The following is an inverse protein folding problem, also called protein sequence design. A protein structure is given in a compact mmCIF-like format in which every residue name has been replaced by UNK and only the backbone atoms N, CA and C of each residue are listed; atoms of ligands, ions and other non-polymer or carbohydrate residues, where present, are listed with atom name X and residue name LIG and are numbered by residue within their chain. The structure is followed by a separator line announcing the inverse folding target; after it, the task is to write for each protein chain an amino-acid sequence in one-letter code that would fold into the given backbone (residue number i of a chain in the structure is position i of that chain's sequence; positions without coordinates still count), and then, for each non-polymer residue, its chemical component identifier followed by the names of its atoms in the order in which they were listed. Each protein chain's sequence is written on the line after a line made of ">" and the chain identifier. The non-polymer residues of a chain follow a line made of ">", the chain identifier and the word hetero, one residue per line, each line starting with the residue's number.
data_IF_332574352546
#
_entry.id   IF_332574352546
#
_cell.length_a   1.000
_cell.length_b   1.000
_cell.length_c   1.000
_cell.angle_alpha   90.00
_cell.angle_beta   90.00
_cell.angle_gamma   90.00
#
_symmetry.space_group_name_H-M   'P 1'
#
loop_
_entity.id
_entity.type
_entity.pdbx_description
1 polymer ?
#
# COMPACT_ATOMS: atom_id res chain seq x y z
N UNK A 1 9.31 44.38 -8.95
CA UNK A 1 8.53 43.97 -7.84
C UNK A 1 8.52 43.07 -8.25
N UNK A 2 9.65 42.30 -6.66
CA UNK A 2 9.63 41.40 -6.61
C UNK A 2 8.40 39.99 -6.64
N UNK A 3 9.01 39.05 -7.36
CA UNK A 3 7.83 37.98 -7.04
C UNK A 3 8.25 37.33 -5.74
N UNK A 4 6.60 37.34 -4.63
CA UNK A 4 7.49 36.70 -3.44
C UNK A 4 6.66 35.36 -4.15
N UNK A 5 8.08 34.87 -3.39
CA UNK A 5 7.90 33.33 -3.19
C UNK A 5 7.05 32.94 -2.32
N UNK A 6 5.96 32.17 -2.14
CA UNK A 6 5.04 31.20 -1.13
C UNK A 6 5.97 30.33 -0.84
N UNK A 7 6.49 30.70 0.03
CA UNK A 7 7.35 29.34 1.24
C UNK A 7 6.45 28.35 1.45
N UNK A 8 6.50 27.16 0.80
CA UNK A 8 6.11 26.21 0.64
C UNK A 8 5.87 25.56 2.57
N UNK A 9 4.40 25.85 3.25
CA UNK A 9 4.37 25.04 4.38
C UNK A 9 4.68 24.03 4.79
N UNK A 10 5.67 23.99 6.15
CA UNK A 10 6.66 22.32 6.10
C UNK A 10 5.13 21.03 6.17
N UNK A 11 5.55 20.11 5.42
CA UNK A 11 4.56 19.43 5.86
C UNK A 11 4.29 18.67 6.98
N UNK A 12 2.79 18.47 7.40
CA UNK A 12 2.67 18.34 8.83
C UNK A 12 3.75 16.99 9.41
N UNK A 13 4.40 17.62 10.28
CA UNK A 13 5.05 16.06 10.87
C UNK A 13 4.52 15.38 11.31
N UNK A 14 4.64 13.56 10.97
CA UNK A 14 3.77 12.53 10.92
C UNK A 14 4.59 12.09 12.47
N UNK A 15 3.54 12.12 13.43
CA UNK A 15 3.75 11.73 14.34
C UNK A 15 3.84 9.78 14.83
N UNK A 16 5.06 9.70 15.10
CA UNK A 16 4.71 7.90 15.07
C UNK A 16 5.01 7.58 16.92
N UNK A 17 3.94 6.86 17.27
CA UNK A 17 3.89 6.95 18.74
C UNK A 17 5.10 5.72 19.15
N UNK A 18 5.81 5.79 20.37
CA UNK A 18 6.75 5.03 20.41
C UNK A 18 6.11 3.02 20.75
N UNK A 19 5.33 3.34 21.28
CA UNK A 19 4.53 2.28 20.96
C UNK A 19 4.93 1.19 19.61
N UNK A 20 4.24 1.80 18.76
CA UNK A 20 4.61 1.47 17.12
C UNK A 20 6.30 1.19 16.45
N UNK A 21 7.37 2.30 17.26
CA UNK A 21 8.57 1.98 17.06
C UNK A 21 8.88 0.98 17.72
N UNK A 22 8.67 0.76 18.66
CA UNK A 22 9.30 -0.76 19.48
C UNK A 22 8.48 -1.72 18.83
N UNK A 23 7.26 -1.88 18.61
CA UNK A 23 6.32 -2.72 17.57
C UNK A 23 7.46 -3.30 16.42
N UNK A 24 7.67 -1.81 15.41
CA UNK A 24 8.15 -1.86 13.94
C UNK A 24 9.76 -2.48 14.47
N UNK A 25 10.75 -2.18 15.44
CA UNK A 25 11.71 -3.19 15.88
C UNK A 25 11.57 -4.51 16.37
N UNK A 26 11.00 -4.61 16.98
CA UNK A 26 10.63 -6.22 17.52
C UNK A 26 10.54 -6.81 16.48
N UNK A 27 9.71 -6.87 14.95
CA UNK A 27 9.26 -7.09 13.81
C UNK A 27 10.91 -7.35 13.19
N UNK A 28 11.44 -6.24 13.09
CA UNK A 28 12.51 -5.84 11.44
C UNK A 28 13.77 -6.35 12.62
N UNK A 29 14.47 -6.33 13.89
CA UNK A 29 15.41 -7.14 14.51
C UNK A 29 14.86 -7.93 15.24
N UNK A 30 14.08 -8.80 15.17
CA UNK A 30 13.39 -10.32 15.79
C UNK A 30 14.33 -11.46 15.34
N UNK A 31 14.01 -12.68 15.39
CA UNK A 31 14.93 -13.75 15.31
C UNK A 31 14.35 -14.50 13.75
N UNK A 32 13.45 -13.64 12.98
CA UNK A 32 13.02 -13.97 11.88
C UNK A 32 13.84 -12.97 10.95
N UNK A 33 14.34 -13.54 10.10
CA UNK A 33 15.10 -13.02 9.33
C UNK A 33 14.67 -12.37 8.09
N UNK A 34 13.32 -13.04 7.72
CA UNK A 34 12.12 -12.36 6.55
C UNK A 34 11.34 -12.33 6.99
N UNK A 35 10.38 -11.34 8.15
CA UNK A 35 9.19 -10.93 8.42
C UNK A 35 8.26 -10.72 7.70
N UNK A 36 7.13 -11.88 7.79
CA UNK A 36 5.91 -11.91 7.21
C UNK A 36 5.02 -11.11 8.03
N UNK A 37 5.00 -9.78 7.67
CA UNK A 37 4.09 -9.18 8.80
C UNK A 37 2.71 -8.37 8.02
N UNK A 38 1.72 -8.95 8.68
CA UNK A 38 0.60 -8.64 8.52
C UNK A 38 -0.49 -7.31 9.63
N UNK A 39 -0.80 -6.37 8.71
CA UNK A 39 -1.31 -5.47 9.83
C UNK A 39 -3.18 -5.24 9.79
N UNK A 40 -3.56 -5.59 10.83
CA UNK A 40 -4.76 -5.44 11.06
C UNK A 40 -5.53 -4.42 11.91
N UNK A 41 -6.65 -4.09 12.17
CA UNK A 41 -7.54 -3.32 12.75
C UNK A 41 -8.53 -2.72 12.26
N UNK A 42 -9.69 -1.81 13.17
CA UNK A 42 -10.31 -1.14 12.58
C UNK A 42 -10.16 0.01 11.94
N UNK A 43 -11.16 0.59 10.77
CA UNK A 43 -10.90 2.09 10.18
C UNK A 43 -10.37 3.16 11.15
N UNK A 44 -9.84 3.77 10.37
CA UNK A 44 -9.04 4.72 10.61
C UNK A 44 -7.98 4.70 12.19
N UNK A 45 -7.76 3.52 12.27
CA UNK A 45 -6.85 3.06 13.40
C UNK A 45 -5.26 3.38 13.17
N UNK A 46 -5.08 3.62 11.90
CA UNK A 46 -3.55 4.05 11.35
C UNK A 46 -2.60 2.65 10.54
N UNK A 47 -3.47 1.66 10.90
CA UNK A 47 -2.83 0.35 9.66
C UNK A 47 -1.44 1.00 8.76
N UNK A 48 -2.02 1.81 7.66
CA UNK A 48 -1.05 2.27 6.40
C UNK A 48 -0.47 3.48 7.06
N UNK A 49 -0.26 3.94 7.95
CA UNK A 49 0.95 5.26 8.67
C UNK A 49 1.73 3.85 9.47
N UNK A 50 1.68 2.82 10.44
CA UNK A 50 1.92 1.83 10.89
C UNK A 50 2.85 0.81 9.65
N UNK A 51 2.18 0.65 8.64
CA UNK A 51 2.83 -0.43 7.78
C UNK A 51 4.13 0.44 7.02
N UNK A 52 3.52 1.75 6.71
CA UNK A 52 4.61 2.72 6.02
C UNK A 52 5.75 3.21 6.75
N UNK A 53 5.59 3.08 8.27
CA UNK A 53 7.08 3.27 9.37
C UNK A 53 7.59 1.86 9.22
N UNK A 54 6.72 1.04 9.42
CA UNK A 54 7.62 -0.39 9.25
C UNK A 54 8.37 -0.64 8.18
N UNK A 55 7.90 -0.62 6.71
CA UNK A 55 8.77 -0.27 5.92
C UNK A 55 9.98 0.35 5.76
N UNK A 56 9.58 1.23 6.37
CA UNK A 56 10.90 2.27 6.51
C UNK A 56 11.80 1.83 7.77
N UNK A 57 11.60 1.20 8.47
CA UNK A 57 12.65 0.30 9.46
C UNK A 57 12.83 -0.48 8.54
N UNK A 58 12.60 -1.55 8.02
CA UNK A 58 12.77 -2.60 7.51
C UNK A 58 13.84 -2.20 5.89
N UNK A 59 13.82 -1.25 5.61
CA UNK A 59 14.87 -0.76 4.71
C UNK A 59 16.01 0.57 5.63
N UNK A 60 15.75 0.74 6.50
CA UNK A 60 16.89 1.52 7.29
C UNK A 60 18.03 1.22 7.10
N UNK A 61 19.31 2.05 7.72
CA UNK A 61 20.58 1.63 7.36
C UNK A 61 21.27 1.68 8.58
N UNK A 62 21.51 0.56 9.15
CA UNK A 62 22.37 0.98 10.54
C UNK A 62 23.91 0.44 10.50
N UNK A 63 24.36 1.35 11.79
CA UNK A 63 25.25 1.71 11.76
C UNK A 63 25.90 1.10 13.12
N UNK A 64 26.70 0.15 13.14
CA UNK A 64 27.05 -0.47 14.37
C UNK A 64 28.55 0.44 14.50
N UNK A 65 28.27 0.91 15.61
CA UNK A 65 29.35 1.60 15.99
C UNK A 65 30.14 0.69 17.28
N UNK A 66 30.80 -0.31 17.10
CA UNK A 66 31.44 -0.83 18.47
C UNK A 66 32.90 0.42 18.47
N UNK A 67 33.01 1.41 19.46
CA UNK A 67 33.68 1.84 20.20
C UNK A 67 35.84 1.43 20.13
N UNK A 68 36.14 1.69 19.77
CA UNK A 68 37.51 1.36 19.41
C UNK A 68 38.16 0.76 18.12
N UNK A 69 39.35 1.62 17.20
CA UNK A 69 39.93 1.35 16.78
C UNK A 69 39.32 1.12 15.29
N UNK A 70 39.59 2.05 14.65
CA UNK A 70 39.62 2.43 12.95
C UNK A 70 38.77 1.57 12.39
N UNK A 71 37.51 1.92 12.14
CA UNK A 71 36.67 0.83 10.77
C UNK A 71 35.84 2.17 10.26
N UNK A 72 35.96 1.62 9.07
CA UNK A 72 35.03 2.01 7.74
C UNK A 72 33.84 1.55 8.01
N UNK A 73 33.42 3.20 8.31
CA UNK A 73 31.62 2.77 8.38
C UNK A 73 31.25 2.24 7.37
N UNK A 74 30.69 0.40 7.19
CA UNK A 74 29.46 0.31 6.15
C UNK A 74 28.79 0.17 6.70
N UNK A 75 27.75 1.54 6.04
CA UNK A 75 26.38 1.52 5.72
C UNK A 75 26.00 0.47 5.30
N UNK A 76 25.06 -0.64 5.66
CA UNK A 76 24.43 -1.82 5.25
C UNK A 76 23.07 -1.46 5.62
N UNK A 77 22.06 -1.53 4.57
CA UNK A 77 20.49 -1.78 4.98
C UNK A 77 19.99 -2.86 5.78
N UNK A 78 18.72 -3.07 6.40
CA UNK A 78 19.10 -4.25 6.80
C UNK A 78 18.16 -5.33 5.91
N UNK A 79 17.26 -4.46 4.79
CA UNK A 79 16.60 -5.05 3.82
C UNK A 79 17.51 -4.12 2.56
N UNK A 80 17.80 -4.72 1.58
CA UNK A 80 18.14 -4.13 0.36
C UNK A 80 16.55 -3.52 -0.03
N UNK A 81 15.59 -4.52 -0.51
CA UNK A 81 14.11 -4.59 -0.72
C UNK A 81 13.44 -4.83 0.60
N UNK A 82 11.94 -4.84 -0.14
CA UNK A 82 10.92 -5.14 1.24
C UNK A 82 9.93 -5.15 0.07
N UNK A 83 8.75 -5.99 0.28
CA UNK A 83 7.64 -6.64 -0.36
C UNK A 83 6.51 -5.85 0.66
N UNK A 84 5.47 -4.87 -0.48
CA UNK A 84 4.69 -4.62 0.16
C UNK A 84 3.35 -5.43 -0.48
N UNK A 85 2.46 -5.90 0.39
CA UNK A 85 0.79 -6.42 -0.34
C UNK A 85 -0.11 -5.49 0.30
N UNK A 86 -0.56 -4.76 -0.67
CA UNK A 86 -1.82 -4.06 -0.59
C UNK A 86 -2.87 -4.63 -1.20
N UNK A 87 -4.06 -4.76 -0.13
CA UNK A 87 -5.26 -5.24 -0.38
C UNK A 87 -5.98 -4.54 0.23
N UNK A 88 -6.28 -2.76 0.73
CA UNK A 88 -6.73 -2.00 0.79
C UNK A 88 -7.74 -1.70 -0.56
N UNK A 89 -8.65 -2.47 -1.49
CA UNK A 89 -9.08 -1.08 -2.68
C UNK A 89 -9.72 -0.26 -2.89
N UNK A 90 -10.39 0.16 -1.65
CA UNK A 90 -10.89 1.74 -1.39
C UNK A 90 -9.95 2.44 -0.80
N UNK A 91 -8.53 2.31 -0.39
CA UNK A 91 -7.71 3.37 0.46
C UNK A 91 -6.25 2.53 -0.03
N UNK A 92 -5.84 2.66 -1.16
CA UNK A 92 -4.47 2.19 -1.76
C UNK A 92 -3.43 3.42 -1.65
N UNK A 93 -1.90 2.68 -1.20
CA UNK A 93 -0.73 3.46 -1.05
C UNK A 93 -0.04 3.97 -2.45
N UNK A 94 0.18 3.03 -3.21
CA UNK A 94 0.90 2.61 -4.58
C UNK A 94 0.17 2.58 -5.75
N UNK A 95 -1.32 2.35 -5.59
CA UNK A 95 -1.96 2.51 -7.11
C UNK A 95 -3.17 3.29 -6.88
N UNK A 96 -3.78 3.73 -8.31
CA UNK A 96 -5.48 3.74 -7.92
C UNK A 96 -5.84 3.21 -7.37
N UNK A 97 -7.57 3.27 -6.62
CA UNK A 97 -8.78 2.86 -6.07
C UNK A 97 -8.62 1.56 -7.00
N UNK A 98 -9.27 0.36 -6.38
CA UNK A 98 -9.96 -1.28 -7.28
C UNK A 98 -8.49 -1.48 -7.50
N UNK A 99 -7.54 -1.75 -6.93
CA UNK A 99 -6.37 -2.63 -7.61
C UNK A 99 -5.96 -3.18 -6.15
N UNK A 100 -5.72 -4.87 -6.23
CA UNK A 100 -4.36 -5.35 -5.28
C UNK A 100 -3.45 -5.16 -5.78
N UNK A 101 -2.16 -5.54 -5.62
CA UNK A 101 -1.25 -4.93 -5.86
C UNK A 101 0.10 -5.43 -4.71
N UNK A 102 0.88 -6.41 -5.30
CA UNK A 102 2.39 -6.81 -4.93
C UNK A 102 3.20 -5.59 -4.91
N UNK A 103 3.90 -5.11 -4.59
CA UNK A 103 5.02 -3.79 -4.94
C UNK A 103 6.04 -4.19 -4.54
N UNK A 104 7.38 -3.97 -4.70
CA UNK A 104 8.41 -4.46 -4.01
C UNK A 104 9.15 -2.67 -4.51
N UNK A 105 9.73 -2.77 -3.06
CA UNK A 105 10.66 -1.29 -2.90
C UNK A 105 11.97 -1.05 -2.64
N UNK A 106 12.91 -0.99 -3.06
CA UNK A 106 13.91 -0.91 -2.27
C UNK A 106 14.66 0.33 -2.04
N UNK A 107 14.17 1.38 -1.81
CA UNK A 107 14.84 3.29 -1.35
C UNK A 107 14.15 3.08 0.06
N UNK A 108 14.43 3.75 0.77
CA UNK A 108 13.57 4.66 1.50
C UNK A 108 13.46 6.09 1.44
N UNK A 109 11.80 6.09 0.98
CA UNK A 109 11.29 7.69 0.42
C UNK A 109 10.99 8.23 1.99
N UNK A 110 11.26 9.63 2.16
CA UNK A 110 10.70 10.04 2.86
C UNK A 110 8.99 10.91 2.34
N UNK A 111 7.84 9.90 3.11
CA UNK A 111 6.47 10.37 2.31
C UNK A 111 6.49 9.52 1.13
N UNK A 112 5.73 8.05 1.53
CA UNK A 112 4.56 7.65 0.98
C UNK A 112 3.39 7.85 0.78
N UNK A 113 3.38 8.69 -0.10
CA UNK A 113 2.22 9.92 -0.01
C UNK A 113 2.43 10.60 -1.41
N UNK A 114 3.76 11.26 -1.66
CA UNK A 114 3.83 11.75 -3.08
C UNK A 114 3.79 10.22 -4.10
N UNK A 115 3.02 9.77 -4.86
CA UNK A 115 2.99 8.96 -6.32
C UNK A 115 4.40 9.13 -6.62
N UNK A 116 4.99 8.08 -6.69
CA UNK A 116 6.08 7.98 -7.11
C UNK A 116 5.64 7.48 -8.77
N UNK A 117 6.32 7.90 -9.45
CA UNK A 117 6.18 7.45 -10.83
C UNK A 117 5.95 6.11 -10.97
N UNK A 118 4.82 5.71 -10.75
CA UNK A 118 4.28 3.97 -10.90
C UNK A 118 4.71 3.34 -12.53
N UNK A 119 4.26 4.14 -13.30
CA UNK A 119 5.39 3.28 -14.21
C UNK A 119 6.63 3.99 -14.78
N UNK A 120 7.75 2.95 -14.42
CA UNK A 120 9.41 3.72 -15.11
C UNK A 120 9.07 4.39 -16.15
N UNK A 121 9.99 5.43 -16.04
CA UNK A 121 10.16 5.97 -17.10
C UNK A 121 10.42 5.52 -18.27
N UNK A 122 9.50 5.62 -19.17
CA UNK A 122 9.90 4.90 -20.85
C UNK A 122 10.22 6.16 -21.62
N UNK A 123 10.41 7.07 -21.40
CA UNK A 123 11.30 8.07 -21.68
C UNK A 123 12.45 8.84 -21.01
N UNK A 124 13.85 8.23 -21.58
CA UNK A 124 14.93 8.85 -21.13
C UNK A 124 15.40 7.97 -20.36
N UNK A 125 16.69 7.29 -20.41
CA UNK A 125 17.29 6.11 -19.19
C UNK A 125 18.74 6.74 -18.76
N UNK A 126 19.28 8.28 -18.91
CA UNK A 126 20.19 8.90 -18.49
C UNK A 126 20.25 9.69 -17.38
N UNK A 127 19.70 9.68 -16.70
CA UNK A 127 18.96 10.67 -15.74
C UNK A 127 18.25 10.24 -14.61
N UNK A 128 19.07 9.04 -13.81
CA UNK A 128 18.06 8.37 -12.91
C UNK A 128 18.86 7.86 -11.52
N UNK A 129 20.00 8.86 -11.07
CA UNK A 129 20.55 8.24 -10.12
C UNK A 129 20.03 7.78 -8.68
N UNK A 130 19.20 8.75 -8.85
CA UNK A 130 18.22 9.37 -7.57
C UNK A 130 16.81 9.34 -7.01
N UNK A 131 16.13 8.40 -8.39
CA UNK A 131 14.86 7.95 -8.18
C UNK A 131 14.46 6.41 -7.75
N UNK A 132 13.46 6.43 -6.71
CA UNK A 132 13.29 5.35 -5.90
C UNK A 132 12.68 4.48 -7.00
N UNK A 133 13.13 2.96 -7.26
CA UNK A 133 12.65 2.58 -8.24
C UNK A 133 11.23 1.22 -7.18
N UNK A 134 10.70 1.96 -7.21
CA UNK A 134 9.02 1.05 -6.88
C UNK A 134 9.37 0.42 -7.76
N UNK A 135 9.02 -1.08 -7.85
CA UNK A 135 8.70 -2.27 -9.22
C UNK A 135 7.79 -2.57 -8.45
N UNK A 136 6.46 -2.47 -9.63
CA UNK A 136 5.30 -3.45 -9.54
C UNK A 136 5.61 -4.85 -9.75
N UNK A 137 5.61 -6.20 -8.89
CA UNK A 137 5.64 -7.29 -8.96
C UNK A 137 4.39 -7.93 -9.77
N UNK A 138 3.42 -7.77 -8.99
CA UNK A 138 1.79 -8.08 -9.91
C UNK A 138 0.72 -7.16 -9.03
N UNK A 139 -0.09 -7.08 -9.77
CA UNK A 139 -1.56 -6.40 -9.53
C UNK A 139 -2.54 -7.14 -10.23
N UNK A 140 -4.10 -6.73 -9.63
CA UNK A 140 -5.25 -7.37 -10.27
C UNK A 140 -6.21 -6.26 -10.24
N UNK A 141 -6.66 -5.78 -11.00
CA UNK A 141 -8.32 -4.81 -11.21
C UNK A 141 -8.85 -5.52 -10.88
N UNK A 142 -8.99 -5.28 -9.19
CA UNK A 142 -10.51 -5.62 -8.86
C UNK A 142 -12.33 -4.87 -9.38
N UNK A 143 -11.60 -3.42 -10.10
CA UNK A 143 -12.56 -2.14 -10.04
C UNK A 143 -13.58 -2.15 -9.30
N UNK A 144 -13.90 -3.03 -8.06
CA UNK A 144 -14.43 -1.94 -6.93
C UNK A 144 -13.38 -1.09 -5.80
N UNK A 145 -14.49 -0.58 -4.78
CA UNK A 145 -13.81 -0.12 -3.48
C UNK A 145 -14.10 -0.74 -2.31
N UNK A 146 -15.17 -2.00 -2.60
CA UNK A 146 -15.03 -2.71 -1.42
C UNK A 146 -15.17 -4.23 -1.90
N UNK A 147 -14.77 -4.88 -1.23
CA UNK A 147 -14.67 -6.31 -1.18
C UNK A 147 -15.92 -7.14 -1.53
N UNK A 148 -17.05 -6.30 -0.96
CA UNK A 148 -18.40 -7.01 -0.47
C UNK A 148 -18.87 -7.04 -2.05
N UNK A 149 -18.66 -6.56 -3.21
CA UNK A 149 -19.15 -7.07 -4.38
C UNK A 149 -18.45 -8.06 -4.91
N UNK A 150 -17.81 -8.77 -4.70
CA UNK A 150 -17.16 -10.32 -4.70
C UNK A 150 -16.10 -10.57 -3.62
N UNK A 151 -16.75 -11.01 -3.03
CA UNK A 151 -15.89 -11.66 -1.92
C UNK A 151 -14.93 -13.12 -1.94
N UNK A 152 -15.05 -13.72 -3.11
CA UNK A 152 -14.69 -14.95 -3.48
C UNK A 152 -13.40 -14.40 -4.43
N UNK A 153 -13.54 -13.63 -5.31
CA UNK A 153 -12.90 -12.93 -6.91
C UNK A 153 -11.66 -12.33 -5.58
N UNK A 154 -12.30 -11.65 -4.68
CA UNK A 154 -11.42 -10.50 -4.14
C UNK A 154 -9.98 -12.11 -3.31
N UNK A 155 -10.70 -12.67 -2.59
CA UNK A 155 -9.66 -13.70 -2.23
C UNK A 155 -8.39 -14.32 -2.90
N UNK A 156 -9.54 -14.61 -3.84
CA UNK A 156 -8.86 -15.33 -5.15
C UNK A 156 -6.94 -14.48 -5.81
N UNK A 157 -7.54 -13.14 -5.76
CA UNK A 157 -6.56 -12.06 -6.01
C UNK A 157 -5.41 -12.12 -5.34
N UNK A 158 -6.31 -11.96 -3.95
CA UNK A 158 -4.93 -12.18 -2.85
C UNK A 158 -4.31 -13.26 -2.36
N UNK A 159 -5.00 -14.20 -2.77
CA UNK A 159 -3.83 -15.94 -2.11
C UNK A 159 -3.15 -15.52 -4.09
N UNK A 160 -3.67 -15.38 -5.11
CA UNK A 160 -2.45 -15.50 -6.46
C UNK A 160 -1.44 -14.47 -6.10
N UNK A 161 -1.57 -13.14 -5.55
CA UNK A 161 -0.59 -12.02 -5.19
C UNK A 161 0.65 -12.81 -3.85
N UNK A 162 0.15 -13.44 -2.78
CA UNK A 162 0.37 -14.31 -2.43
C UNK A 162 1.73 -15.35 -2.47
N UNK A 163 0.92 -16.29 -3.40
CA UNK A 163 1.65 -17.11 -4.00
C UNK A 163 2.60 -16.63 -5.18
N UNK A 164 2.34 -15.92 -5.71
CA UNK A 164 3.86 -15.13 -6.47
C UNK A 164 4.74 -14.53 -5.93
N UNK A 165 4.14 -14.00 -4.59
CA UNK A 165 5.79 -13.61 -3.98
C UNK A 165 6.29 -14.72 -3.22
N UNK A 166 5.48 -15.95 -2.70
CA UNK A 166 6.00 -17.42 -2.42
C UNK A 166 7.16 -17.56 -3.65
N UNK A 167 7.02 -17.83 -4.87
CA UNK A 167 7.49 -17.96 -5.90
C UNK A 167 8.98 -17.64 -6.11
N UNK A 168 8.40 -15.99 -6.10
CA UNK A 168 9.39 -15.09 -7.01
C UNK A 168 10.26 -14.56 -5.72
N UNK A 169 9.80 -13.98 -4.45
CA UNK A 169 10.89 -13.29 -3.83
C UNK A 169 11.38 -14.33 -2.32
N UNK A 170 10.51 -14.86 -2.16
CA UNK A 170 11.02 -15.92 -1.16
C UNK A 170 11.87 -17.25 -1.39
N UNK A 171 11.27 -17.84 -2.48
CA UNK A 171 12.43 -19.00 -3.00
C UNK A 171 13.53 -18.29 -3.99
N UNK A 172 13.60 -17.13 -4.06
CA UNK A 172 14.92 -16.47 -4.76
C UNK A 172 16.02 -15.60 -3.70
N UNK A 173 15.56 -14.61 -2.62
CA UNK A 173 16.44 -13.95 -2.14
C UNK A 173 15.98 -13.80 -0.28
N UNK A 174 14.68 -14.58 0.28
CA UNK A 174 14.22 -14.11 0.75
C UNK A 174 14.01 -12.72 1.60
N UNK A 175 12.95 -11.78 0.93
CA UNK A 175 12.44 -10.62 1.25
C UNK A 175 11.48 -10.20 2.05
N UNK A 176 11.51 -9.70 3.25
CA UNK A 176 10.59 -9.15 4.21
C UNK A 176 8.84 -8.66 2.93
N UNK A 177 7.84 -9.22 4.06
CA UNK A 177 6.70 -8.79 3.36
C UNK A 177 5.78 -7.61 4.51
N UNK A 178 5.05 -6.75 4.11
CA UNK A 178 4.19 -5.99 4.93
C UNK A 178 3.26 -6.05 3.60
N UNK A 179 1.61 -7.00 5.13
CA UNK A 179 0.29 -7.14 3.84
C UNK A 179 -0.48 -6.10 5.03
N UNK A 180 -1.04 -4.45 3.97
CA UNK A 180 -2.17 -3.83 4.86
C UNK A 180 -3.16 -3.91 4.17
N UNK A 181 -4.36 -4.11 5.18
CA UNK A 181 -5.56 -4.65 5.06
C UNK A 181 -6.73 -3.58 5.18
N UNK A 182 -7.25 -3.63 4.94
CA UNK A 182 -9.07 -2.87 4.75
C UNK A 182 -9.42 -3.32 6.66
N UNK A 183 -10.19 -1.67 6.77
CA UNK A 183 -10.42 -2.04 7.81
C UNK A 183 -11.77 -2.60 8.44
N UNK A 184 -11.91 -3.21 7.72
CA UNK A 184 -13.48 -4.19 7.78
C UNK A 184 -13.20 -5.47 8.70
N UNK A 185 -13.49 -5.15 10.12
CA UNK A 185 -13.12 -5.90 11.27
C UNK A 185 -14.49 -6.56 11.75
N UNK A 186 -15.75 -6.77 10.67
CA UNK A 186 -17.60 -7.48 11.38
C UNK A 186 -17.38 -7.81 10.07
N UNK A 187 -18.66 -9.04 10.18
CA UNK A 187 -19.49 -8.93 8.72
C UNK A 187 -18.51 -10.34 8.00
N UNK A 188 -18.89 -9.67 6.38
CA UNK A 188 -17.70 -10.82 5.36
C UNK A 188 -16.56 -10.17 5.54
N UNK A 189 -16.61 -9.22 6.04
CA UNK A 189 -14.90 -8.36 5.61
C UNK A 189 -13.95 -9.20 6.90
N UNK A 190 -14.85 -9.42 8.16
CA UNK A 190 -13.62 -10.24 9.08
C UNK A 190 -13.56 -11.20 8.69
N UNK A 191 -14.62 -12.32 7.81
CA UNK A 191 -14.55 -14.00 7.56
C UNK A 191 -13.54 -13.69 6.55
N UNK A 192 -13.59 -12.78 5.64
CA UNK A 192 -12.02 -12.31 4.32
C UNK A 192 -10.56 -12.30 5.17
N UNK A 193 -10.96 -11.37 6.21
CA UNK A 193 -9.74 -11.07 7.12
C UNK A 193 -9.01 -12.29 7.75
N UNK A 194 -9.90 -13.74 8.19
CA UNK A 194 -9.49 -14.52 9.11
C UNK A 194 -9.07 -15.78 7.84
N UNK A 195 -9.46 -15.90 6.94
CA UNK A 195 -9.43 -16.58 5.94
C UNK A 195 -8.39 -16.23 4.69
N UNK A 196 -7.98 -14.79 5.40
CA UNK A 196 -6.59 -14.45 4.91
C UNK A 196 -5.27 -14.78 5.57
N UNK A 197 -5.65 -14.73 7.01
CA UNK A 197 -4.83 -15.01 7.94
C UNK A 197 -4.09 -16.71 7.91
N UNK A 198 -5.61 -17.41 7.95
CA UNK A 198 -5.21 -18.76 7.71
C UNK A 198 -4.39 -19.38 6.71
N UNK A 199 -4.38 -18.20 5.37
CA UNK A 199 -3.90 -18.61 4.28
C UNK A 199 -2.52 -18.29 3.72
N UNK A 200 -2.18 -16.99 4.35
CA UNK A 200 -0.98 -16.48 4.46
C UNK A 200 0.34 -17.65 5.65
N UNK A 201 0.88 -17.58 5.52
CA UNK A 201 2.49 -17.98 5.94
C UNK A 201 2.72 -16.65 7.13
N UNK A 202 2.30 -16.30 8.20
CA UNK A 202 2.50 -14.81 8.46
C UNK A 202 3.49 -15.52 9.88
N UNK A 203 4.03 -14.06 10.01
CA UNK A 203 4.98 -14.74 11.27
C UNK A 203 5.15 -13.63 12.21
N UNK A 204 4.36 -12.28 12.01
CA UNK A 204 3.70 -11.18 12.83
C UNK A 204 2.64 -10.84 12.32
N UNK A 205 1.48 -10.67 13.30
CA UNK A 205 0.78 -10.08 13.23
C UNK A 205 0.05 -8.91 14.08
N UNK A 206 0.11 -7.69 13.54
CA UNK A 206 0.03 -6.73 14.14
C UNK A 206 -1.46 -5.92 14.06
N UNK A 207 -2.11 -5.82 15.68
CA UNK A 207 -3.61 -5.50 15.81
C UNK A 207 -3.13 -4.16 16.19
N UNK A 208 -3.92 -3.70 15.51
CA UNK A 208 -4.15 -1.89 15.35
C UNK A 208 -5.36 -1.88 16.57
N UNK A 209 -5.56 -1.64 17.94
CA UNK A 209 -6.51 -1.29 18.37
C UNK A 209 -6.98 0.20 18.66
N UNK A 210 -8.64 0.34 18.99
CA UNK A 210 -8.48 2.07 19.39
C UNK A 210 -9.61 1.46 20.80
N UNK A 211 -9.98 2.96 21.99
CA UNK A 211 -10.33 3.27 22.99
C UNK A 211 -11.33 3.01 22.80
N UNK A 212 -12.24 2.44 21.58
CA UNK A 212 -13.48 1.55 21.43
C UNK A 212 -13.80 0.25 21.67
N UNK A 213 -13.25 -0.52 22.30
CA UNK A 213 -13.35 -1.80 22.48
C UNK A 213 -14.31 -2.64 21.18
N UNK A 214 -15.56 -2.41 21.37
CA UNK A 214 -16.53 -2.56 20.33
C UNK A 214 -16.68 -2.30 19.01
N UNK A 215 -15.36 -2.24 18.45
CA UNK A 215 -15.06 -2.03 17.07
C UNK A 215 -13.93 -2.52 17.33
N UNK A 216 -12.84 -3.36 17.74
CA UNK A 216 -11.93 -4.03 17.56
C UNK A 216 -11.81 -5.47 17.44
N UNK A 217 -11.10 -6.09 17.07
CA UNK A 217 -10.64 -7.52 16.51
C UNK A 217 -10.96 -8.35 17.69
N UNK A 218 -11.11 -9.34 17.89
CA UNK A 218 -11.10 -10.56 19.13
C UNK A 218 -9.63 -10.74 19.29
N UNK A 219 -9.38 -10.94 21.18
CA UNK A 219 -8.14 -10.76 21.27
C UNK A 219 -7.40 -12.10 21.05
N UNK A 220 -5.97 -12.10 21.15
CA UNK A 220 -5.33 -13.35 20.30
C UNK A 220 -4.97 -13.52 19.24
N UNK A 221 -4.93 -15.12 18.91
CA UNK A 221 -4.94 -15.53 17.73
C UNK A 221 -6.09 -15.62 16.92
N UNK A 222 -7.26 -15.00 17.12
CA UNK A 222 -8.61 -15.16 16.73
C UNK A 222 -8.48 -16.12 15.28
N UNK A 223 -7.74 -15.87 14.16
CA UNK A 223 -8.09 -16.95 13.36
C UNK A 223 -7.98 -18.26 13.42
N UNK A 224 -7.45 -18.59 14.51
CA UNK A 224 -7.07 -19.92 14.98
C UNK A 224 -8.21 -20.91 15.45
N UNK A 225 -8.35 -22.12 15.68
CA UNK A 225 -9.55 -22.84 15.94
C UNK A 225 -8.73 -22.81 17.33
N UNK A 226 -9.76 -23.66 18.56
CA UNK A 226 -9.52 -24.12 20.02
C UNK A 226 -8.91 -24.68 19.88
N UNK A 227 -7.39 -24.75 20.45
CA UNK A 227 -6.53 -25.78 20.61
C UNK A 227 -5.21 -25.45 19.19
N UNK A 228 -5.63 -24.77 18.40
CA UNK A 228 -4.14 -25.10 17.44
C UNK A 228 -3.26 -23.60 18.02
N UNK A 229 -2.14 -23.79 18.24
CA UNK A 229 -1.09 -23.52 18.47
C UNK A 229 -0.30 -23.06 17.27
N UNK A 230 -0.21 -22.28 16.61
CA UNK A 230 0.32 -21.79 15.55
C UNK A 230 2.28 -21.30 16.38
N UNK A 231 2.78 -21.92 17.17
CA UNK A 231 3.86 -21.44 17.68
C UNK A 231 4.63 -20.59 17.14
N UNK A 232 4.74 -20.29 15.75
CA UNK A 232 5.65 -19.12 15.30
C UNK A 232 4.96 -18.26 14.54
N UNK A 233 3.86 -17.98 14.97
CA UNK A 233 3.10 -16.62 14.57
C UNK A 233 3.13 -15.57 16.28
N UNK A 234 3.58 -14.58 16.05
CA UNK A 234 3.74 -13.75 17.51
C UNK A 234 2.62 -12.80 16.47
N UNK A 235 1.38 -12.48 18.29
CA UNK A 235 0.77 -11.17 17.70
C UNK A 235 1.20 -10.08 18.61
N UNK A 236 1.48 -9.03 18.00
CA UNK A 236 1.65 -7.64 18.81
C UNK A 236 0.52 -6.67 18.77
N UNK A 237 0.10 -6.47 19.92
CA UNK A 237 -1.52 -6.03 20.17
C UNK A 237 -0.32 -4.26 20.25
N UNK A 238 -1.50 -3.24 19.28
CA UNK A 238 -0.95 -2.03 19.61
C UNK A 238 -2.17 -0.77 19.82
N UNK A 239 -1.81 0.11 20.12
CA UNK A 239 -2.89 1.45 19.99
C UNK A 239 -2.77 2.15 19.01
N UNK A 240 -4.18 2.68 18.42
CA UNK A 240 -4.15 3.65 17.64
C UNK A 240 -3.44 4.90 18.40
N UNK A 241 -3.11 5.97 18.05
CA UNK A 241 -2.72 7.25 18.55
C UNK A 241 -3.88 8.08 19.07
N UNK A 242 -3.56 8.70 20.05
CA UNK A 242 -4.90 9.53 20.99
C UNK A 242 -5.78 10.53 20.32
N UNK A 243 -7.05 10.63 20.07
CA UNK A 243 -7.43 11.58 18.67
C UNK A 243 -6.56 13.09 18.69
N UNK A 244 -6.15 13.38 20.05
CA UNK A 244 -6.07 14.91 19.95
C UNK A 244 -4.93 15.03 19.10
N UNK A 245 -3.72 14.15 18.99
CA UNK A 245 -2.46 13.93 18.09
C UNK A 245 -2.99 13.69 16.55
N UNK A 246 -4.50 13.27 16.47
CA UNK A 246 -4.72 13.06 15.19
C UNK A 246 -5.06 14.37 14.55
N UNK A 247 -4.92 15.44 15.04
CA UNK A 247 -5.80 16.77 15.14
C UNK A 247 -4.67 16.96 14.22
N UNK A 248 -2.93 17.24 15.34
CA UNK A 248 -1.87 17.75 15.15
C UNK A 248 -1.14 16.59 13.89
N UNK A 249 -1.58 15.64 13.01
CA UNK A 249 -1.12 15.07 11.78
C UNK A 249 -1.53 15.18 10.52
N UNK A 250 -1.90 16.88 10.31
CA UNK A 250 -2.44 17.46 8.92
C UNK A 250 -3.72 17.57 9.18
N UNK A 251 -4.61 18.94 8.94
CA UNK A 251 -5.88 19.17 8.46
C UNK A 251 -6.87 17.97 7.85
N UNK A 252 -6.81 17.06 7.83
CA UNK A 252 -7.07 15.83 7.47
C UNK A 252 -8.06 14.99 7.57
N UNK A 253 -9.20 15.38 8.21
CA UNK A 253 -10.39 14.84 7.97
C UNK A 253 -10.49 14.73 6.11
N UNK A 254 -9.69 13.79 5.76
CA UNK A 254 -9.74 14.17 4.09
C UNK A 254 -10.74 12.47 3.88
N UNK A 255 -11.49 13.12 3.57
CA UNK A 255 -13.07 12.37 2.94
C UNK A 255 -12.02 11.74 1.91
N UNK A 256 -12.67 10.06 2.25
CA UNK A 256 -11.72 8.99 1.39
C UNK A 256 -12.23 8.87 -0.18
N UNK A 257 -12.92 9.72 -0.07
CA UNK A 257 -13.16 9.93 -1.62
C UNK A 257 -12.21 11.18 -2.43
N UNK A 258 -12.16 12.10 -1.25
CA UNK A 258 -10.96 12.78 -1.78
C UNK A 258 -9.42 12.28 -1.79
N UNK A 259 -9.34 11.20 -1.50
CA UNK A 259 -8.39 10.25 -1.16
C UNK A 259 -7.92 9.71 -2.73
N UNK A 260 -8.92 8.96 -2.88
CA UNK A 260 -9.41 8.08 -4.05
C UNK A 260 -9.00 9.18 -5.21
N UNK A 261 -9.68 10.30 -5.30
CA UNK A 261 -9.32 11.25 -6.29
C UNK A 261 -8.25 12.05 -6.87
N UNK A 262 -7.51 12.39 -5.57
CA UNK A 262 -5.89 12.44 -5.74
C UNK A 262 -5.10 11.77 -5.84
N UNK A 263 -5.55 9.86 -5.33
CA UNK A 263 -4.68 9.21 -6.36
C UNK A 263 -4.84 8.69 -7.87
N UNK A 264 -6.05 8.57 -8.19
CA UNK A 264 -6.55 8.82 -9.60
C UNK A 264 -5.69 9.69 -10.24
N UNK A 265 -5.85 11.22 -9.82
CA UNK A 265 -5.50 12.47 -10.82
C UNK A 265 -3.95 12.07 -10.58
N UNK A 266 -3.37 11.70 -9.57
CA UNK A 266 -1.60 11.66 -9.34
C UNK A 266 -1.31 10.42 -10.23
N UNK A 267 -2.19 9.58 -10.54
CA UNK A 267 -1.95 8.56 -11.42
C UNK A 267 -1.95 8.67 -13.27
N UNK A 268 -2.83 9.63 -13.52
CA UNK A 268 -3.00 9.96 -14.86
C UNK A 268 -2.22 11.35 -14.87
N UNK A 269 -1.61 12.05 -13.88
CA UNK A 269 -0.67 12.88 -14.47
C UNK A 269 1.09 12.60 -14.84
N UNK A 270 0.85 11.21 -14.78
CA UNK A 270 2.14 10.52 -15.19
C UNK A 270 1.95 10.71 -16.94
N UNK A 271 1.06 11.00 -17.35
CA UNK A 271 0.75 10.83 -18.90
C UNK A 271 1.54 12.16 -19.32
N UNK A 272 2.00 12.91 -18.64
CA UNK A 272 2.73 14.23 -18.91
C UNK A 272 3.77 14.45 -18.32
N UNK A 273 5.09 15.57 -19.03
CA UNK A 273 6.41 15.71 -18.48
C UNK A 273 6.27 16.12 -16.90
N UNK A 274 7.37 16.11 -15.83
CA UNK A 274 7.03 16.25 -14.44
C UNK A 274 6.80 17.64 -14.37
N UNK A 275 7.48 18.84 -15.16
CA UNK A 275 7.77 20.04 -15.02
C UNK A 275 6.22 20.57 -15.63
N UNK A 276 5.37 19.69 -15.78
CA UNK A 276 3.97 20.33 -16.43
C UNK A 276 3.26 20.53 -14.63
N UNK A 277 2.26 21.76 -14.77
CA UNK A 277 1.86 22.62 -13.70
C UNK A 277 0.17 22.07 -13.82
N UNK A 278 -0.43 20.68 -13.33
CA UNK A 278 -1.15 20.36 -12.65
C UNK A 278 -1.77 19.98 -11.58
N UNK A 279 -2.38 21.36 -10.59
CA UNK A 279 -3.14 21.37 -10.01
C UNK A 279 -4.47 20.87 -9.04
N UNK A 280 -5.16 21.02 -10.11
CA UNK A 280 -6.94 20.56 -10.30
C UNK A 280 -7.17 19.33 -11.26
N UNK A 281 -8.26 18.79 -11.08
CA UNK A 281 -8.87 17.54 -12.02
C UNK A 281 -9.20 18.40 -13.02
N UNK A 282 -9.95 19.79 -13.17
CA UNK A 282 -10.28 19.91 -14.02
C UNK A 282 -9.32 20.34 -14.92
N UNK A 283 -7.96 20.81 -14.97
CA UNK A 283 -6.53 21.22 -15.68
C UNK A 283 -6.17 19.39 -16.14
N UNK A 284 -6.24 18.85 -15.23
CA UNK A 284 -6.01 17.05 -15.56
C UNK A 284 -6.98 16.92 -16.73
N UNK A 285 -8.16 17.25 -16.92
CA UNK A 285 -9.16 16.29 -17.85
C UNK A 285 -9.09 17.23 -19.09
N UNK A 286 -8.37 18.33 -18.80
CA UNK A 286 -8.30 19.65 -20.07
C UNK A 286 -6.87 18.64 -21.07
N UNK A 287 -6.33 18.60 -19.95
CA UNK A 287 -4.61 18.07 -20.46
C UNK A 287 -4.61 16.74 -21.18
N UNK A 288 -5.32 15.84 -20.16
CA UNK A 288 -6.13 14.78 -21.26
C UNK A 288 -6.64 14.73 -22.59
N UNK A 289 -8.03 15.73 -22.71
CA UNK A 289 -8.01 15.22 -23.73
C UNK A 289 -7.34 16.10 -25.06
N UNK A 290 -6.47 16.89 -24.48
CA UNK A 290 -5.60 17.57 -25.60
C UNK A 290 -4.27 16.49 -25.80
N UNK A 291 -4.31 15.21 -25.51
CA UNK A 291 -3.49 14.49 -26.12
C UNK A 291 -4.39 13.08 -26.98
N UNK A 292 -3.12 12.93 -28.06
CA UNK A 292 -4.14 12.16 -28.68
C UNK A 292 -4.09 10.35 -28.58
N UNK A 293 -5.37 10.54 -28.50
CA UNK A 293 -6.02 8.54 -28.31
C UNK A 293 -5.14 7.64 -28.92
N UNK A 294 -5.07 6.55 -28.13
CA UNK A 294 -4.50 5.02 -29.16
C UNK A 294 -5.93 4.92 -29.72
N UNK A 295 -5.39 4.51 -30.92
CA UNK A 295 -6.60 3.86 -31.91
C UNK A 295 -6.53 2.07 -31.92
N UNK A 296 -7.43 1.23 -31.52
CA UNK A 296 -7.08 -0.29 -31.55
C UNK A 296 -8.26 -0.52 -32.42
N UNK A 297 -8.12 -1.39 -33.16
CA UNK A 297 -9.35 -2.49 -34.12
C UNK A 297 -10.16 -3.16 -32.86
N UNK A 298 -11.49 -3.04 -32.80
CA UNK A 298 -12.20 -3.79 -32.14
C UNK A 298 -12.27 -5.12 -32.31
N UNK A 299 -11.97 -5.60 -33.03
CA UNK A 299 -11.28 -7.10 -33.19
C UNK A 299 -10.51 -7.75 -32.48
N UNK A 300 -9.62 -6.74 -32.33
CA UNK A 300 -8.30 -7.41 -31.49
C UNK A 300 -8.78 -7.16 -29.63
N UNK A 301 -9.83 -6.51 -28.96
CA UNK A 301 -10.11 -6.65 -28.20
C UNK A 301 -10.94 -7.23 -27.54
N UNK A 302 -11.02 -8.28 -26.37
CA UNK A 302 -11.92 -8.44 -25.92
C UNK A 302 -12.43 -7.94 -24.53
N UNK A 303 -13.63 -7.73 -24.27
CA UNK A 303 -14.13 -6.67 -23.33
C UNK A 303 -14.59 -8.03 -22.05
N UNK A 304 -14.07 -7.90 -20.92
CA UNK A 304 -14.52 -8.66 -19.45
C UNK A 304 -15.46 -7.50 -18.87
N UNK A 305 -16.66 -8.08 -18.33
CA UNK A 305 -17.62 -7.20 -17.28
C UNK A 305 -17.11 -7.66 -15.39
N UNK A 306 -16.19 -7.19 -15.17
CA UNK A 306 -16.68 -7.79 -13.11
C UNK A 306 -17.71 -7.18 -12.58
N UNK A 307 -17.69 -8.27 -11.87
CA UNK A 307 -18.99 -8.46 -10.85
C UNK A 307 -20.21 -8.30 -11.44
N UNK A 308 -20.63 -8.21 -12.78
CA UNK A 308 -21.73 -7.98 -12.99
C UNK A 308 -22.21 -8.95 -14.49
N UNK A 309 -23.31 -9.45 -15.13
CA UNK A 309 -23.41 -9.73 -16.87
C UNK A 309 -23.94 -8.72 -17.57
N UNK A 310 -23.50 -8.03 -18.39
CA UNK A 310 -24.33 -7.29 -19.22
C UNK A 310 -25.21 -7.86 -20.18
N UNK A 311 -26.40 -7.61 -20.36
CA UNK A 311 -27.55 -7.84 -21.28
C UNK A 311 -27.34 -7.22 -22.40
N UNK A 312 -26.86 -7.42 -23.91
CA UNK A 312 -27.13 -6.55 -24.67
C UNK A 312 -26.19 -5.31 -25.29
N UNK A 313 -25.98 -4.42 -25.85
CA UNK A 313 -25.52 -3.32 -26.45
C UNK A 313 -24.45 -3.14 -25.14
N UNK A 314 -23.28 -2.98 -25.05
CA UNK A 314 -22.23 -2.30 -24.39
C UNK A 314 -21.72 -1.23 -24.46
N UNK A 315 -22.28 -0.73 -25.73
CA UNK A 315 -21.23 0.84 -26.30
C UNK A 315 -21.70 1.80 -25.01
N UNK A 316 -22.77 2.17 -24.76
CA UNK A 316 -22.98 3.05 -23.56
C UNK A 316 -22.41 2.89 -22.29
N UNK A 317 -22.45 1.85 -21.91
CA UNK A 317 -21.33 1.35 -20.70
C UNK A 317 -19.68 1.71 -21.11
N UNK A 318 -19.00 2.10 -22.09
CA UNK A 318 -17.90 2.35 -22.56
C UNK A 318 -17.34 3.68 -22.36
N UNK A 319 -17.82 4.25 -22.97
CA UNK A 319 -18.26 5.47 -22.88
C UNK A 319 -18.09 6.45 -20.68
N UNK A 320 -16.98 7.06 -20.98
CA UNK A 320 -16.64 7.66 -20.00
C UNK A 320 -16.26 6.92 -18.58
N UNK A 321 -16.25 5.38 -18.61
CA UNK A 321 -15.62 4.49 -16.80
C UNK A 321 -13.87 4.51 -17.60
N UNK A 322 -13.21 4.32 -16.55
CA UNK A 322 -11.84 3.91 -16.42
C UNK A 322 -11.96 2.44 -16.59
N UNK A 323 -11.42 1.95 -17.51
CA UNK A 323 -10.92 0.50 -18.06
C UNK A 323 -9.85 -0.25 -17.75
N UNK A 324 -9.26 -0.95 -16.93
CA UNK A 324 -7.91 -2.18 -17.17
C UNK A 324 -7.50 -3.13 -18.27
N UNK A 325 -6.64 -2.95 -18.70
CA UNK A 325 -5.82 -3.97 -19.19
C UNK A 325 -5.41 -4.99 -19.24
N UNK A 326 -5.51 -6.30 -19.27
CA UNK A 326 -5.28 -7.42 -18.42
C UNK A 326 -3.68 -8.00 -19.06
#
# INVERSE_FOLDING_TARGET
>A
MEAAAEKESPSPKIFIPIEWSTAADLIAFGSVSFPIAFVCGPKNSGKTTFSRHLVNVLLQNYTHSFMDCKVTVFFRFLHKRVAFLETDVGQTEFTPPGLLALTVIDKITPVILTTVSLFGARFDDSMRENSCKIAFAKCFFFGDISSKRDPTTYLAYIKALYDHYMETEIQGAGLPLVINTPGWVKGIGYEILVEMLRYISVTRVVKLQRSVLARNLPDGPFWLDEGDADAATTVIEINAPPQNHITSMAPMRKDALLQRDLRLMAYFKQCFPSDTIISTIKELSHALVSHPPYEIPISSIKIKHLHCQVQGCIAPYLSTNVLSTN
#
